data_IF_617100551020
#
_entry.id   IF_617100551020
#
_cell.length_a   1.000
_cell.length_b   1.000
_cell.length_c   1.000
_cell.angle_alpha   90.00
_cell.angle_beta   90.00
_cell.angle_gamma   90.00
#
_symmetry.space_group_name_H-M   'P 1'
#
loop_
_entity.id
_entity.type
_entity.pdbx_description
1 polymer ?
#
# COMPACT_ATOMS: atom_id res chain seq x y z
N UNK A 1 65.02 35.41 23.28
CA UNK A 1 64.08 34.64 23.89
C UNK A 1 63.14 35.62 24.10
N UNK A 2 61.66 35.26 23.53
CA UNK A 2 60.48 36.67 23.03
C UNK A 2 59.61 35.75 23.98
N UNK A 3 59.30 37.38 24.54
CA UNK A 3 58.10 37.57 25.46
C UNK A 3 56.89 36.79 25.26
N UNK A 4 56.49 36.75 26.59
CA UNK A 4 55.05 35.97 27.47
C UNK A 4 53.94 37.55 26.66
N UNK A 5 52.84 36.45 26.30
CA UNK A 5 51.80 37.25 25.99
C UNK A 5 50.44 36.53 26.60
N UNK A 6 49.19 37.62 26.75
CA UNK A 6 48.30 36.81 27.70
C UNK A 6 46.83 36.49 26.96
N UNK A 7 46.26 35.77 27.60
CA UNK A 7 44.59 35.28 27.34
C UNK A 7 44.17 36.24 26.95
N UNK A 8 42.73 36.13 26.20
CA UNK A 8 41.12 36.61 26.16
C UNK A 8 40.48 35.44 25.03
N UNK A 9 39.09 35.56 25.71
CA UNK A 9 38.14 34.56 25.74
C UNK A 9 37.15 35.35 24.88
N UNK A 10 36.50 34.51 23.86
CA UNK A 10 34.69 34.57 23.31
C UNK A 10 35.38 35.24 21.56
N UNK A 11 34.19 34.05 21.20
CA UNK A 11 33.09 34.43 20.51
C UNK A 11 33.19 33.49 19.67
N UNK A 12 32.06 32.58 19.65
CA UNK A 12 31.28 31.15 18.68
C UNK A 12 30.54 32.10 17.43
N UNK A 13 30.85 32.55 16.73
CA UNK A 13 29.89 32.72 15.65
C UNK A 13 29.35 31.74 14.40
N UNK A 14 28.18 31.64 14.00
CA UNK A 14 27.25 30.70 13.41
C UNK A 14 28.07 30.53 12.23
N UNK A 15 28.36 29.15 11.56
CA UNK A 15 28.25 28.64 10.13
C UNK A 15 27.00 29.03 9.12
N UNK A 16 27.31 29.82 8.21
CA UNK A 16 26.36 30.05 7.07
C UNK A 16 26.37 29.01 6.00
N UNK A 17 25.20 28.44 5.56
CA UNK A 17 25.21 27.13 5.05
C UNK A 17 24.79 27.28 3.37
N UNK A 18 25.80 28.44 2.93
CA UNK A 18 26.05 29.04 1.58
C UNK A 18 27.45 28.73 0.21
N UNK A 19 27.76 27.45 0.74
CA UNK A 19 28.75 27.30 0.23
C UNK A 19 29.55 25.61 -0.31
N UNK A 20 28.22 25.16 -1.27
CA UNK A 20 28.28 23.63 -1.08
C UNK A 20 28.87 23.41 -2.52
N UNK A 21 30.52 23.33 -2.95
CA UNK A 21 31.30 23.61 -3.83
C UNK A 21 30.63 22.60 -5.05
N UNK A 22 30.32 22.57 -6.24
CA UNK A 22 29.93 22.07 -6.93
C UNK A 22 30.91 20.99 -7.99
N UNK A 23 30.81 19.37 -7.65
CA UNK A 23 31.74 18.69 -8.28
C UNK A 23 30.99 18.80 -9.65
N UNK A 24 31.86 18.41 -10.60
CA UNK A 24 31.74 18.46 -12.13
C UNK A 24 31.08 17.22 -12.14
N UNK A 25 29.83 16.92 -13.13
CA UNK A 25 29.20 15.24 -13.50
C UNK A 25 30.35 15.19 -14.38
N UNK A 26 30.46 14.38 -14.34
CA UNK A 26 31.03 13.00 -14.91
C UNK A 26 30.24 12.42 -16.18
N UNK A 27 30.00 12.71 -17.27
CA UNK A 27 29.23 11.90 -18.25
C UNK A 27 29.23 10.74 -17.81
N UNK A 28 27.93 9.95 -17.44
CA UNK A 28 27.82 8.41 -17.39
C UNK A 28 27.47 8.42 -19.01
N UNK A 29 28.00 7.00 -19.68
CA UNK A 29 27.82 6.76 -20.84
C UNK A 29 26.35 5.99 -21.04
N UNK A 30 26.16 6.18 -22.09
CA UNK A 30 24.78 5.80 -23.04
C UNK A 30 24.02 4.65 -22.57
N UNK A 31 23.21 4.84 -21.61
CA UNK A 31 22.45 3.70 -20.88
C UNK A 31 21.24 3.79 -21.47
N UNK A 32 21.17 2.47 -22.66
CA UNK A 32 19.74 1.91 -22.69
C UNK A 32 18.40 1.93 -21.59
N UNK A 33 18.11 3.00 -22.01
CA UNK A 33 16.87 3.59 -21.13
C UNK A 33 15.93 2.33 -20.70
N UNK A 34 16.04 2.38 -19.32
CA UNK A 34 15.41 0.71 -18.44
C UNK A 34 14.05 1.95 -18.66
N UNK A 35 12.56 1.24 -19.10
CA UNK A 35 11.79 1.84 -19.35
C UNK A 35 11.08 2.32 -18.22
N UNK A 36 10.50 3.06 -18.11
CA UNK A 36 9.86 4.01 -17.10
C UNK A 36 8.79 3.21 -16.79
N UNK A 37 8.30 2.87 -15.77
CA UNK A 37 6.62 2.07 -15.41
C UNK A 37 5.86 3.07 -15.33
N UNK A 38 5.30 3.35 -16.35
CA UNK A 38 4.14 4.44 -16.92
C UNK A 38 3.13 3.57 -15.75
N UNK A 39 2.42 4.01 -14.47
CA UNK A 39 1.41 3.79 -13.90
C UNK A 39 0.28 3.72 -14.36
N UNK A 40 -0.64 2.93 -13.65
CA UNK A 40 -2.45 3.38 -14.10
C UNK A 40 -2.69 4.78 -14.11
N UNK A 41 -3.08 5.81 -14.68
CA UNK A 41 -3.55 6.93 -15.15
C UNK A 41 -4.30 7.49 -13.58
N UNK A 42 -3.65 8.83 -13.03
CA UNK A 42 -4.36 8.90 -12.14
C UNK A 42 -6.09 9.09 -12.15
N UNK A 43 -6.33 9.56 -13.31
CA UNK A 43 -7.48 9.74 -13.83
C UNK A 43 -8.10 8.02 -14.06
N UNK A 44 -7.54 7.47 -14.40
CA UNK A 44 -8.19 6.24 -14.36
C UNK A 44 -8.32 5.49 -12.66
N UNK A 45 -7.47 5.56 -12.37
CA UNK A 45 -7.68 5.48 -10.79
C UNK A 45 -8.83 6.05 -9.90
N UNK A 46 -9.03 7.69 -10.42
CA UNK A 46 -10.17 8.69 -9.73
C UNK A 46 -11.73 7.81 -10.20
N UNK A 47 -11.69 7.48 -11.74
CA UNK A 47 -12.79 6.92 -12.06
C UNK A 47 -13.07 5.58 -11.42
N UNK A 48 -11.88 4.33 -11.43
CA UNK A 48 -12.18 3.46 -10.16
C UNK A 48 -12.74 3.90 -9.09
N UNK A 49 -12.35 4.87 -8.45
CA UNK A 49 -12.95 5.73 -7.22
C UNK A 49 -14.20 6.04 -7.17
N UNK A 50 -14.78 6.68 -8.49
CA UNK A 50 -15.97 7.08 -8.65
C UNK A 50 -16.83 6.04 -8.96
N UNK A 51 -16.74 5.48 -9.18
CA UNK A 51 -17.33 3.73 -9.81
C UNK A 51 -17.80 3.10 -8.66
N UNK A 52 -16.80 2.89 -7.92
CA UNK A 52 -16.92 1.70 -7.11
C UNK A 52 -16.78 2.38 -5.60
N UNK A 53 -18.26 2.20 -5.16
CA UNK A 53 -18.66 2.86 -4.08
C UNK A 53 -17.88 2.69 -2.40
N UNK A 54 -17.17 1.56 -2.73
CA UNK A 54 -15.89 1.17 -1.79
C UNK A 54 -17.20 0.92 -0.05
N UNK A 55 -17.48 0.79 -0.23
CA UNK A 55 -18.58 0.38 0.44
C UNK A 55 -17.89 -1.34 0.40
N UNK A 56 -17.38 -1.99 1.53
CA UNK A 56 -16.91 -3.49 1.53
C UNK A 56 -17.37 -4.56 0.12
N UNK A 57 -18.90 -4.19 0.76
CA UNK A 57 -19.55 -5.09 -0.37
C UNK A 57 -19.26 -5.03 -1.84
N UNK A 58 -19.23 -3.90 -2.71
CA UNK A 58 -19.29 -3.94 -3.66
C UNK A 58 -17.39 -3.49 -4.30
N UNK A 59 -16.16 -3.39 -3.67
CA UNK A 59 -14.88 -3.33 -3.78
C UNK A 59 -14.79 -2.94 -5.15
N UNK A 60 -13.14 -3.05 -5.59
CA UNK A 60 -12.89 -2.99 -7.16
C UNK A 60 -12.76 -4.10 -7.33
N UNK A 61 -14.12 -4.73 -8.45
CA UNK A 61 -13.44 -6.05 -8.96
C UNK A 61 -12.97 -6.20 -10.34
N UNK A 62 -12.02 -7.07 -10.68
CA UNK A 62 -10.61 -7.30 -11.57
C UNK A 62 -11.37 -8.63 -11.53
N UNK A 63 -11.46 -8.77 -12.66
CA UNK A 63 -11.60 -10.37 -13.37
C UNK A 63 -10.01 -10.53 -13.91
N UNK A 64 -9.48 -11.86 -13.81
CA UNK A 64 -8.38 -12.52 -14.13
C UNK A 64 -8.20 -12.90 -15.91
N UNK A 65 -7.44 -12.65 -16.57
CA UNK A 65 -7.83 -12.48 -17.81
C UNK A 65 -7.44 -13.99 -18.37
N UNK A 66 -6.30 -14.35 -17.83
CA UNK A 66 -5.45 -15.49 -18.09
C UNK A 66 -4.63 -15.89 -16.94
N UNK A 67 -5.26 -17.09 -16.10
CA UNK A 67 -4.39 -18.68 -15.40
C UNK A 67 -5.43 -19.37 -14.68
N UNK A 68 -5.95 -20.57 -14.76
CA UNK A 68 -5.82 -21.17 -13.68
C UNK A 68 -4.20 -21.63 -13.48
N UNK A 69 -3.88 -21.23 -11.96
CA UNK A 69 -2.71 -21.66 -11.61
C UNK A 69 -2.20 -23.24 -12.16
N UNK A 70 -0.98 -23.69 -11.92
CA UNK A 70 -0.45 -25.39 -12.43
C UNK A 70 -1.20 -26.49 -11.80
N UNK A 71 -1.97 -26.41 -10.77
CA UNK A 71 -2.92 -27.02 -9.83
C UNK A 71 -4.42 -26.90 -10.48
N UNK A 72 -4.75 -26.05 -11.14
CA UNK A 72 -6.05 -26.09 -11.61
C UNK A 72 -7.07 -25.08 -10.65
N UNK A 73 -6.68 -24.74 -10.05
CA UNK A 73 -7.89 -23.90 -9.02
C UNK A 73 -7.88 -22.66 -8.91
N UNK A 74 -8.73 -21.85 -8.96
CA UNK A 74 -9.14 -20.57 -9.70
C UNK A 74 -9.02 -19.52 -8.29
N UNK A 75 -7.55 -19.09 -8.31
CA UNK A 75 -6.74 -17.84 -7.64
C UNK A 75 -7.42 -16.94 -7.97
N UNK A 76 -8.78 -16.38 -7.57
CA UNK A 76 -8.92 -15.06 -7.25
C UNK A 76 -8.23 -14.08 -6.94
N UNK A 77 -8.31 -13.20 -7.65
CA UNK A 77 -7.65 -11.79 -7.49
C UNK A 77 -7.75 -11.55 -5.64
N UNK A 78 -6.82 -10.60 -4.75
CA UNK A 78 -7.08 -10.13 -3.73
C UNK A 78 -7.83 -8.81 -3.75
N UNK A 79 -8.28 -8.04 -4.64
CA UNK A 79 -9.16 -7.38 -5.07
C UNK A 79 -10.98 -7.95 -5.46
N UNK A 80 -10.69 -9.51 -6.30
CA UNK A 80 -11.63 -10.25 -6.35
C UNK A 80 -12.69 -10.70 -5.00
N UNK A 81 -11.76 -10.58 -4.11
CA UNK A 81 -12.45 -11.22 -2.67
C UNK A 81 -13.25 -9.81 -1.95
N UNK A 82 -13.27 -9.18 -2.38
CA UNK A 82 -14.97 -7.97 -1.77
C UNK A 82 -16.37 -8.56 -2.73
N UNK A 83 -16.13 -9.24 -3.23
CA UNK A 83 -17.86 -10.10 -3.56
C UNK A 83 -17.96 -11.20 -2.51
N UNK A 84 -18.75 -11.61 -2.18
CA UNK A 84 -19.59 -12.32 -1.48
C UNK A 84 -19.05 -13.39 -0.05
N UNK A 85 -19.72 -12.51 1.33
CA UNK A 85 -20.47 -13.10 2.27
C UNK A 85 -21.64 -12.51 2.82
N UNK A 86 -22.68 -12.63 1.55
CA UNK A 86 -23.51 -11.95 1.97
C UNK A 86 -24.54 -13.23 1.84
N UNK A 87 -24.66 -14.47 1.52
CA UNK A 87 -25.42 -15.44 1.39
C UNK A 87 -24.48 -16.92 1.32
N UNK A 88 -24.98 -17.67 2.52
CA UNK A 88 -24.49 -19.22 3.24
C UNK A 88 -23.21 -18.89 3.56
N UNK A 89 -22.97 -19.71 4.64
CA UNK A 89 -21.64 -20.12 5.03
C UNK A 89 -21.62 -21.80 4.41
N UNK A 90 -20.43 -21.32 3.34
CA UNK A 90 -19.85 -22.80 2.99
C UNK A 90 -18.94 -23.32 3.72
N UNK A 91 -18.89 -24.11 4.45
CA UNK A 91 -17.82 -24.99 5.38
C UNK A 91 -16.47 -25.42 4.69
N UNK A 92 -16.07 -24.75 3.55
CA UNK A 92 -14.50 -24.63 2.33
C UNK A 92 -13.42 -23.82 3.70
N UNK A 93 -12.82 -23.98 3.96
CA UNK A 93 -11.79 -23.42 4.52
C UNK A 93 -11.26 -22.47 3.53
N UNK A 94 -10.69 -21.18 3.69
CA UNK A 94 -10.34 -20.33 2.69
C UNK A 94 -8.89 -20.25 1.93
N UNK A 95 -9.45 -20.57 0.67
CA UNK A 95 -8.01 -20.93 -0.52
C UNK A 95 -6.63 -20.21 -0.12
N UNK A 96 -6.71 -18.91 0.40
CA UNK A 96 -5.79 -18.48 0.60
C UNK A 96 -5.67 -17.60 2.23
N UNK A 97 -5.80 -17.81 3.15
CA UNK A 97 -5.78 -17.67 4.24
C UNK A 97 -5.73 -15.57 4.44
N UNK A 98 -5.73 -15.10 3.30
CA UNK A 98 -6.15 -13.36 3.75
C UNK A 98 -7.55 -12.81 3.12
N UNK A 99 -8.77 -13.83 3.02
CA UNK A 99 -9.57 -13.56 3.00
C UNK A 99 -10.27 -12.69 3.99
N UNK A 100 -10.26 -12.70 5.02
CA UNK A 100 -10.86 -12.41 6.40
C UNK A 100 -10.00 -10.45 6.44
N UNK A 101 -9.12 -10.47 5.16
CA UNK A 101 -8.59 -8.99 4.95
C UNK A 101 -10.15 -7.71 4.85
N UNK A 102 -10.91 -8.26 4.09
CA UNK A 102 -11.66 -7.62 3.62
C UNK A 102 -12.85 -7.75 4.22
N UNK A 103 -13.12 -8.60 5.17
CA UNK A 103 -14.56 -9.16 5.75
C UNK A 103 -14.87 -7.73 6.67
N UNK A 104 -15.68 -7.02 6.75
CA UNK A 104 -16.18 -5.88 7.97
C UNK A 104 -15.45 -6.68 9.50
N UNK A 105 -14.70 -5.42 9.81
CA UNK A 105 -14.34 -5.96 11.43
C UNK A 105 -15.68 -6.52 12.22
N UNK A 106 -16.74 -6.01 11.85
CA UNK A 106 -17.76 -6.83 13.30
C UNK A 106 -18.66 -8.02 12.53
N UNK A 107 -18.04 -8.45 12.01
CA UNK A 107 -18.38 -10.18 10.93
C UNK A 107 -17.96 -11.26 11.98
N UNK A 108 -17.64 -10.88 12.98
CA UNK A 108 -17.08 -12.23 14.15
C UNK A 108 -16.00 -12.97 13.97
N UNK A 109 -15.41 -12.26 12.47
CA UNK A 109 -14.31 -12.93 11.68
C UNK A 109 -13.07 -12.61 13.01
N UNK A 110 -12.82 -11.89 13.53
CA UNK A 110 -11.76 -11.12 14.29
C UNK A 110 -12.38 -10.67 15.91
N UNK A 111 -11.93 -12.17 16.37
CA UNK A 111 -12.98 -12.58 17.68
C UNK A 111 -11.13 -12.10 18.35
N UNK A 112 -11.09 -11.23 19.24
CA UNK A 112 -9.85 -10.32 19.89
C UNK A 112 -9.37 -11.15 21.53
N UNK A 113 -8.87 -12.16 21.78
CA UNK A 113 -8.67 -12.65 22.80
C UNK A 113 -8.10 -11.81 23.45
N UNK A 114 -8.42 -10.41 23.91
CA UNK A 114 -7.90 -9.81 25.18
C UNK A 114 -7.23 -10.94 26.16
N UNK A 115 -5.84 -10.84 26.43
CA UNK A 115 -5.33 -10.97 27.84
C UNK A 115 -5.88 -10.49 28.81
N UNK A 116 -6.37 -10.83 30.40
CA UNK A 116 -7.10 -10.40 31.55
C UNK A 116 -6.54 -9.11 31.84
N UNK A 117 -7.57 -8.04 32.28
CA UNK A 117 -7.29 -6.84 32.75
C UNK A 117 -6.31 -7.09 33.48
N UNK A 118 -5.29 -6.22 33.55
CA UNK A 118 -4.46 -6.28 34.56
C UNK A 118 -5.27 -5.15 36.19
N UNK A 119 -5.39 -5.13 37.09
CA UNK A 119 -6.40 -4.81 38.50
C UNK A 119 -5.56 -2.86 37.75
N UNK A 120 -5.11 -2.30 37.39
CA UNK A 120 -4.82 -1.04 36.75
C UNK A 120 -5.70 -0.80 35.66
N UNK A 121 -6.49 -1.80 35.25
CA UNK A 121 -7.45 -1.46 34.01
C UNK A 121 -8.58 -0.91 34.57
N UNK A 122 -8.58 -1.26 35.98
CA UNK A 122 -10.39 -0.83 36.25
C UNK A 122 -10.44 0.56 36.07
N UNK A 123 -9.65 1.45 36.32
CA UNK A 123 -10.06 2.99 37.11
C UNK A 123 -9.66 3.70 35.66
N UNK A 124 -9.56 3.54 34.74
CA UNK A 124 -9.41 4.31 33.03
C UNK A 124 -10.61 3.95 32.43
N UNK A 125 -11.02 5.28 32.57
CA UNK A 125 -12.17 5.51 31.77
C UNK A 125 -12.23 5.75 30.06
N UNK A 126 -11.32 5.00 29.87
CA UNK A 126 -10.65 5.22 28.12
C UNK A 126 -10.51 4.42 27.07
N UNK A 127 -12.16 4.80 26.70
CA UNK A 127 -12.55 3.92 25.44
C UNK A 127 -11.34 3.63 24.17
N UNK A 128 -12.06 2.74 23.20
CA UNK A 128 -10.57 2.48 22.45
C UNK A 128 -11.45 2.08 20.95
N UNK A 129 -11.44 2.57 19.99
CA UNK A 129 -11.89 2.18 18.92
C UNK A 129 -11.12 1.52 17.60
N UNK A 130 -11.27 0.94 16.97
CA UNK A 130 -10.28 0.56 15.77
C UNK A 130 -11.27 1.27 14.58
N UNK A 131 -10.64 2.07 13.36
CA UNK A 131 -11.70 2.36 12.34
C UNK A 131 -10.95 2.08 11.34
N UNK A 132 -11.82 1.92 10.42
CA UNK A 132 -11.52 1.23 8.96
C UNK A 132 -11.75 2.63 8.22
N UNK A 133 -11.02 3.18 7.54
CA UNK A 133 -10.67 3.93 6.52
C UNK A 133 -10.24 3.60 5.02
N UNK A 134 -11.03 4.34 4.09
CA UNK A 134 -11.00 4.33 3.04
C UNK A 134 -10.48 6.08 2.26
N UNK A 135 -9.55 5.98 1.46
CA UNK A 135 -9.21 7.43 0.98
C UNK A 135 -8.36 7.14 -0.78
N UNK A 136 -8.71 8.33 -1.16
CA UNK A 136 -7.92 8.66 -2.96
C UNK A 136 -6.82 9.30 -1.96
N UNK A 137 -6.00 8.56 -2.49
CA UNK A 137 -4.41 9.02 -2.31
C UNK A 137 -3.92 10.44 -2.72
N UNK A 138 -4.53 10.90 -4.19
CA UNK A 138 -4.16 12.26 -4.69
C UNK A 138 -4.46 13.55 -3.87
N UNK A 139 -5.68 12.87 -3.18
CA UNK A 139 -6.26 14.52 -2.64
C UNK A 139 -5.05 14.93 -1.19
N UNK A 140 -4.26 13.78 -0.50
CA UNK A 140 -3.59 14.22 0.44
C UNK A 140 -2.30 13.65 0.22
N UNK A 141 -1.40 14.87 1.24
CA UNK A 141 -0.14 14.63 1.27
C UNK A 141 1.18 12.89 2.25
N UNK A 142 -0.27 12.26 1.93
CA UNK A 142 -0.04 10.70 2.71
C UNK A 142 -0.58 10.73 3.89
N UNK A 143 -0.55 9.59 4.41
CA UNK A 143 -1.11 9.48 6.13
C UNK A 143 -0.73 10.32 6.88
N UNK A 144 0.60 10.58 7.40
CA UNK A 144 1.21 11.33 8.56
C UNK A 144 1.06 13.10 8.32
N UNK A 145 0.52 13.75 9.52
CA UNK A 145 0.92 14.90 9.64
C UNK A 145 2.34 15.34 9.11
N UNK A 146 2.48 16.54 7.90
CA UNK A 146 3.87 16.98 7.75
C UNK A 146 3.97 18.51 8.67
N UNK A 147 4.98 18.97 9.28
CA UNK A 147 5.19 20.41 9.31
C UNK A 147 5.59 20.96 8.37
N UNK A 148 5.07 22.15 8.01
CA UNK A 148 5.31 23.00 6.86
C UNK A 148 5.12 22.94 5.53
N UNK A 149 4.06 21.89 5.46
CA UNK A 149 3.48 21.77 4.09
C UNK A 149 1.38 21.65 4.50
N UNK A 150 1.51 23.35 3.29
CA UNK A 150 0.40 23.47 3.53
C UNK A 150 -0.45 23.30 2.49
N UNK A 151 0.26 22.89 1.41
CA UNK A 151 -0.28 22.95 0.24
C UNK A 151 -1.97 21.40 -0.27
N UNK A 152 -1.85 20.67 0.71
CA UNK A 152 -2.65 19.38 0.62
C UNK A 152 -2.50 18.97 1.96
N UNK A 153 -3.63 18.47 2.60
CA UNK A 153 -3.80 17.68 4.22
C UNK A 153 -3.14 17.01 4.16
N UNK A 154 -3.33 16.11 5.72
CA UNK A 154 -3.17 14.02 5.36
C UNK A 154 -4.13 13.84 6.00
N UNK A 155 -4.11 13.05 5.52
CA UNK A 155 -5.43 11.84 5.76
C UNK A 155 -5.71 12.10 7.60
N UNK A 156 -4.59 11.82 8.06
CA UNK A 156 -4.53 11.97 9.61
C UNK A 156 -4.93 13.35 10.24
N UNK A 157 -4.48 14.80 9.71
CA UNK A 157 -4.84 16.12 9.96
C UNK A 157 -6.17 15.92 9.64
N UNK A 158 -6.33 15.70 9.02
CA UNK A 158 -8.26 15.50 7.97
C UNK A 158 -9.17 14.65 9.02
N UNK A 159 -8.61 13.48 9.42
CA UNK A 159 -9.53 12.43 10.03
C UNK A 159 -9.95 13.03 12.26
N UNK A 160 -8.53 13.46 12.50
CA UNK A 160 -8.13 14.26 13.86
C UNK A 160 -9.26 15.85 13.81
N UNK A 161 -9.28 16.31 12.81
CA UNK A 161 -10.17 17.73 12.94
C UNK A 161 -11.40 17.12 12.72
N UNK A 162 -12.37 16.26 12.16
CA UNK A 162 -13.33 15.55 12.27
C UNK A 162 -13.50 14.72 13.65
N UNK A 163 -12.60 14.47 14.33
CA UNK A 163 -12.60 13.51 15.55
C UNK A 163 -12.58 14.65 16.64
N UNK A 164 -12.18 15.53 16.46
CA UNK A 164 -11.61 16.58 17.52
C UNK A 164 -12.68 16.79 18.88
N UNK A 165 -14.18 17.12 18.26
CA UNK A 165 -15.75 17.61 18.51
C UNK A 165 -15.97 16.13 19.64
N UNK A 166 -15.34 15.07 19.32
CA UNK A 166 -15.69 13.73 20.28
C UNK A 166 -14.48 13.39 21.24
N UNK A 167 -13.06 13.77 20.97
CA UNK A 167 -12.07 13.80 21.88
C UNK A 167 -11.83 14.45 23.25
N UNK A 168 -12.83 13.71 24.43
CA UNK A 168 -12.70 14.35 25.25
C UNK A 168 -11.46 13.26 26.14
N UNK A 169 -10.93 14.43 27.07
CA UNK A 169 -9.87 14.08 28.10
C UNK A 169 -10.13 14.08 29.27
N UNK A 170 -9.64 13.39 30.43
CA UNK A 170 -9.81 13.93 31.59
C UNK A 170 -8.59 14.77 32.42
N UNK A 171 -7.66 14.97 32.23
CA UNK A 171 -6.48 15.75 32.32
C UNK A 171 -6.17 17.01 32.05
N UNK A 172 -6.56 17.49 32.60
CA UNK A 172 -6.38 19.60 32.38
C UNK A 172 -4.97 19.95 32.31
N UNK A 173 -4.19 19.18 32.53
CA UNK A 173 -2.68 19.38 31.98
C UNK A 173 -2.73 18.65 30.56
N UNK A 174 -3.31 18.00 29.51
CA UNK A 174 -3.34 17.34 28.81
C UNK A 174 -4.19 18.50 27.87
N UNK A 175 -4.84 19.26 28.56
CA UNK A 175 -5.73 20.15 27.11
C UNK A 175 -5.43 21.23 26.15
N UNK A 176 -3.81 21.09 26.73
CA UNK A 176 -3.21 22.48 25.84
C UNK A 176 -2.15 21.63 24.79
N UNK A 177 -2.83 21.81 23.39
CA UNK A 177 -2.29 21.10 22.12
C UNK A 177 -2.31 20.31 22.00
N UNK A 178 -3.37 18.96 22.84
CA UNK A 178 -3.23 17.41 21.97
C UNK A 178 -4.89 17.41 21.31
N UNK A 179 -4.63 17.34 19.66
CA UNK A 179 -5.58 16.79 18.99
C UNK A 179 -5.81 15.19 19.17
N UNK A 180 -6.81 14.39 18.74
CA UNK A 180 -6.69 13.34 18.60
C UNK A 180 -5.75 12.80 18.16
N UNK A 181 -4.56 11.74 18.70
CA UNK A 181 -3.44 10.93 17.96
C UNK A 181 -4.15 10.05 17.32
N UNK A 182 -4.01 9.32 16.08
CA UNK A 182 -4.43 8.47 15.30
C UNK A 182 -3.27 7.76 14.46
N UNK A 183 -3.04 6.63 15.68
CA UNK A 183 -1.57 5.55 15.18
C UNK A 183 -2.37 4.88 13.71
N UNK A 184 -1.51 4.38 13.28
CA UNK A 184 -2.17 3.40 11.70
C UNK A 184 -1.41 2.53 11.92
N UNK A 185 -2.04 0.75 11.20
CA UNK A 185 -1.58 -0.08 10.25
C UNK A 185 -0.38 0.04 9.96
N UNK A 186 -0.18 0.92 8.85
CA UNK A 186 1.22 1.23 8.03
C UNK A 186 0.62 2.46 7.26
N UNK A 187 1.95 3.34 7.81
CA UNK A 187 1.76 4.59 6.73
C UNK A 187 1.79 4.71 5.31
N UNK A 188 1.10 5.60 5.25
CA UNK A 188 1.45 5.68 3.37
C UNK A 188 1.41 6.85 3.09
N UNK A 189 2.69 7.36 1.65
CA UNK A 189 3.53 8.44 0.92
C UNK A 189 2.09 8.81 0.45
N UNK A 190 2.66 10.29 -0.17
CA UNK A 190 2.04 10.83 -0.54
C UNK A 190 1.12 10.63 -2.10
N UNK A 191 0.28 10.43 -2.18
CA UNK A 191 -0.43 9.83 -3.39
C UNK A 191 -0.85 8.76 -3.70
N UNK A 192 -0.83 7.43 -2.19
CA UNK A 192 -0.75 6.59 -2.69
C UNK A 192 -2.31 6.07 -1.99
N UNK A 193 -3.11 5.22 -2.59
CA UNK A 193 -4.77 5.30 -1.76
C UNK A 193 -4.40 4.17 -1.10
N UNK A 194 -6.07 4.11 -0.37
CA UNK A 194 -5.89 3.21 0.78
C UNK A 194 -7.54 2.64 0.50
N UNK A 195 -7.88 1.49 0.42
CA UNK A 195 -9.35 1.00 0.20
C UNK A 195 -9.90 0.47 1.86
N UNK A 196 -8.70 0.07 2.97
CA UNK A 196 -8.79 -0.89 4.38
C UNK A 196 -7.88 -0.60 5.53
N UNK A 197 -7.62 0.88 4.99
CA UNK A 197 -7.03 1.77 6.45
C UNK A 197 -7.06 1.19 7.83
N UNK A 198 -5.94 0.48 8.06
CA UNK A 198 -6.85 0.97 10.01
C UNK A 198 -6.43 1.44 10.49
N UNK A 199 -7.02 2.17 11.26
CA UNK A 199 -6.38 3.20 12.56
C UNK A 199 -7.21 3.47 14.42
N UNK A 200 -6.47 3.90 15.12
CA UNK A 200 -7.05 3.66 16.43
C UNK A 200 -7.47 5.06 16.92
N UNK A 201 -9.07 5.57 17.45
CA UNK A 201 -9.08 6.53 17.97
C UNK A 201 -9.81 5.96 19.19
N UNK A 202 -9.42 7.10 20.67
CA UNK A 202 -9.73 6.84 21.36
C UNK A 202 -10.08 8.25 22.46
N UNK A 203 -10.91 7.92 23.45
CA UNK A 203 -11.65 9.04 23.79
C UNK A 203 -12.36 8.55 25.34
N UNK A 204 -12.36 10.09 26.41
CA UNK A 204 -13.12 9.19 27.98
C UNK A 204 -14.13 9.14 27.98
N UNK A 205 -15.20 9.45 26.45
CA UNK A 205 -16.39 9.88 26.61
C UNK A 205 -17.26 8.58 26.67
N UNK A 206 -17.64 8.34 27.80
CA UNK A 206 -18.40 6.70 28.12
C UNK A 206 -19.66 6.43 27.67
N UNK A 207 -19.96 7.36 26.73
CA UNK A 207 -21.09 7.04 26.35
C UNK A 207 -21.28 6.77 25.07
N UNK A 208 -20.23 7.08 24.54
CA UNK A 208 -19.81 6.77 22.73
C UNK A 208 -19.95 5.34 22.51
N UNK A 209 -20.29 5.14 21.68
CA UNK A 209 -20.65 3.87 20.61
C UNK A 209 -20.09 3.85 19.60
N UNK A 210 -19.51 2.67 18.90
CA UNK A 210 -18.70 2.58 17.59
C UNK A 210 -20.13 2.94 16.66
N UNK A 211 -21.13 2.35 16.87
CA UNK A 211 -22.13 3.29 15.80
C UNK A 211 -22.16 4.67 15.69
N UNK A 212 -22.20 5.39 16.79
CA UNK A 212 -22.29 6.97 17.22
C UNK A 212 -20.99 7.28 16.45
N UNK A 213 -20.08 6.68 16.96
CA UNK A 213 -18.80 7.61 15.68
C UNK A 213 -18.86 7.09 14.33
N UNK A 214 -19.18 6.30 13.90
CA UNK A 214 -19.57 5.98 12.58
C UNK A 214 -20.20 6.47 11.78
N UNK A 215 -21.50 7.14 12.65
CA UNK A 215 -22.50 7.66 11.74
C UNK A 215 -21.95 9.38 11.97
N UNK A 216 -21.26 9.84 12.98
CA UNK A 216 -21.37 11.26 13.06
C UNK A 216 -20.01 11.11 11.84
N UNK A 217 -18.93 10.62 11.54
CA UNK A 217 -18.18 10.18 11.01
C UNK A 217 -18.45 10.71 9.31
N UNK A 218 -19.15 9.82 8.95
CA UNK A 218 -20.28 9.23 7.69
C UNK A 218 -20.77 10.81 7.75
N UNK A 219 -21.58 11.23 8.22
CA UNK A 219 -22.45 12.71 8.51
C UNK A 219 -21.40 13.65 7.93
N UNK A 220 -20.06 13.95 8.71
CA UNK A 220 -19.67 15.14 9.02
C UNK A 220 -18.66 15.09 7.60
N UNK A 221 -18.05 13.92 6.98
CA UNK A 221 -17.48 13.74 6.05
C UNK A 221 -18.41 14.49 4.66
N UNK A 222 -19.31 13.48 4.53
CA UNK A 222 -20.49 13.48 3.64
C UNK A 222 -20.13 15.48 3.44
N UNK A 223 -20.69 15.71 4.54
CA UNK A 223 -21.40 17.22 4.40
C UNK A 223 -19.89 18.43 4.16
N UNK A 224 -18.90 17.40 4.30
CA UNK A 224 -17.11 18.27 4.15
C UNK A 224 -16.33 18.33 2.60
N UNK A 225 -15.32 19.19 2.88
CA UNK A 225 -14.69 18.93 1.18
C UNK A 225 -13.90 17.38 1.19
N UNK A 226 -14.27 16.40 1.74
CA UNK A 226 -13.53 15.67 1.48
C UNK A 226 -14.17 14.21 1.38
N UNK A 227 -15.86 14.66 1.05
CA UNK A 227 -16.81 14.07 0.62
C UNK A 227 -16.84 12.68 -0.48
N UNK A 228 -15.88 13.19 -1.97
CA UNK A 228 -15.51 12.17 -2.53
C UNK A 228 -14.44 11.36 -2.43
N UNK A 229 -13.67 11.22 -1.33
CA UNK A 229 -11.65 11.10 -1.20
C UNK A 229 -11.69 10.51 0.18
N UNK A 230 -12.58 10.64 0.87
CA UNK A 230 -12.65 10.08 2.15
C UNK A 230 -14.19 9.15 2.56
N UNK A 231 -13.67 8.25 3.22
CA UNK A 231 -14.88 7.61 3.91
C UNK A 231 -14.24 6.83 5.12
N UNK A 232 -15.03 6.20 6.15
CA UNK A 232 -15.14 5.89 6.84
C UNK A 232 -15.91 4.72 7.08
N UNK A 233 -15.31 3.60 6.78
CA UNK A 233 -15.98 2.52 6.36
C UNK A 233 -16.86 1.29 7.23
N UNK A 234 -16.06 0.96 8.31
CA UNK A 234 -16.49 0.36 9.89
C UNK A 234 -15.87 1.10 10.91
N UNK A 235 -16.29 1.13 12.27
CA UNK A 235 -15.88 1.51 13.75
C UNK A 235 -16.21 0.36 14.66
N UNK A 236 -15.10 -0.44 15.25
CA UNK A 236 -15.18 -1.39 16.06
C UNK A 236 -15.09 -0.69 17.79
N UNK A 237 -15.42 -0.98 18.89
CA UNK A 237 -14.87 -0.53 20.04
C UNK A 237 -13.58 -1.68 20.20
N UNK A 238 -12.67 -1.74 20.61
CA UNK A 238 -11.94 -2.75 20.90
C UNK A 238 -10.68 -2.29 22.12
N UNK A 239 -10.55 -3.34 23.29
CA UNK A 239 -9.49 -3.67 24.08
C UNK A 239 -8.52 -2.06 23.89
N UNK A 240 -8.39 -1.41 25.23
CA UNK A 240 -7.30 -0.17 25.18
C UNK A 240 -5.78 -0.81 25.04
N UNK A 241 -5.79 -1.88 25.00
CA UNK A 241 -3.91 -2.60 24.72
C UNK A 241 -3.62 -2.53 23.30
N UNK A 242 -4.70 -2.35 22.19
CA UNK A 242 -4.63 -2.49 20.75
C UNK A 242 -4.13 -1.46 20.28
N UNK A 243 -3.03 -2.24 19.14
CA UNK A 243 -2.31 -0.80 18.40
C UNK A 243 -2.23 -1.30 17.07
N UNK A 244 -2.63 -0.49 16.30
CA UNK A 244 -2.95 -0.72 14.83
C UNK A 244 -1.80 -1.39 14.18
N UNK A 245 -0.71 -0.63 14.49
CA UNK A 245 0.67 -1.57 14.21
C UNK A 245 1.59 -2.51 14.64
N UNK A 246 1.21 -2.72 16.02
CA UNK A 246 2.12 -3.91 16.32
C UNK A 246 0.72 -4.81 16.77
N UNK A 247 -0.06 -4.96 16.32
CA UNK A 247 -1.41 -5.96 16.37
C UNK A 247 -2.30 -5.94 15.28
N UNK A 248 -1.18 -5.91 13.68
CA UNK A 248 -1.53 -6.51 12.71
C UNK A 248 0.01 -7.46 12.20
N UNK A 249 -0.86 -8.83 11.96
CA UNK A 249 0.10 -9.84 11.41
C UNK A 249 0.68 -9.65 10.07
N UNK A 250 -0.15 -9.02 9.27
CA UNK A 250 -0.03 -8.62 7.65
C UNK A 250 -0.58 -7.87 7.08
N UNK A 251 0.02 -6.88 5.91
CA UNK A 251 -0.61 -5.69 5.50
C UNK A 251 -0.61 -6.48 4.02
N UNK A 252 -1.46 -5.76 3.39
CA UNK A 252 -1.97 -5.88 1.81
C UNK A 252 -1.68 -4.98 0.89
N UNK A 253 -1.02 -5.19 -0.14
CA UNK A 253 -0.75 -4.09 -0.80
C UNK A 253 -1.21 -4.34 -2.37
N UNK A 254 -1.79 -3.52 -3.26
CA UNK A 254 -2.02 -3.98 -5.01
C UNK A 254 -1.71 -2.74 -5.65
N UNK A 255 -0.67 -3.40 -6.44
CA UNK A 255 0.14 -2.15 -7.40
C UNK A 255 -0.61 -2.33 -8.94
N UNK A 256 -1.20 -1.22 -9.90
CA UNK A 256 -2.20 -1.40 -10.70
C UNK A 256 -0.73 -0.65 -11.82
N UNK A 257 -0.62 -0.97 -13.25
CA UNK A 257 -0.10 -0.89 -13.84
C UNK A 257 -0.81 -0.36 -15.29
N UNK A 258 -0.86 0.13 -15.92
CA UNK A 258 -1.88 0.12 -17.44
C UNK A 258 -0.88 -0.06 -18.07
N UNK A 259 -1.70 -1.09 -19.35
CA UNK A 259 -1.39 -1.53 -20.52
C UNK A 259 -2.04 -0.73 -21.68
N UNK A 260 -2.33 -0.13 -21.48
CA UNK A 260 -3.29 0.91 -22.84
C UNK A 260 -2.34 1.98 -23.08
N UNK A 261 -1.08 2.17 -22.64
CA UNK A 261 -0.47 3.16 -22.62
C UNK A 261 0.73 2.58 -23.52
N UNK A 262 1.37 3.35 -24.48
CA UNK A 262 2.22 2.94 -25.39
C UNK A 262 3.61 2.98 -24.50
N UNK A 263 4.39 1.50 -24.80
CA UNK A 263 5.42 1.03 -24.05
C UNK A 263 5.67 -0.24 -24.08
N UNK A 264 6.73 -0.27 -23.18
CA UNK A 264 7.17 -2.00 -22.80
C UNK A 264 5.87 -2.74 -22.46
N UNK A 265 5.08 -1.86 -21.71
CA UNK A 265 4.11 -2.84 -20.99
C UNK A 265 2.56 -2.66 -21.80
N UNK A 266 3.09 -2.64 -23.35
CA UNK A 266 1.52 -1.89 -23.73
C UNK A 266 0.82 -3.37 -23.89
N UNK A 267 -0.05 -3.19 -24.44
CA UNK A 267 -1.16 -4.57 -25.05
C UNK A 267 0.11 -4.47 -26.21
N UNK A 268 0.65 -6.05 -26.63
CA UNK A 268 0.98 -6.45 -28.03
C UNK A 268 1.22 -8.56 -27.20
N UNK A 269 1.58 -8.98 -28.37
CA UNK A 269 1.60 -10.16 -28.48
C UNK A 269 2.80 -10.92 -27.70
N UNK A 270 3.28 -10.05 -26.52
CA UNK A 270 4.23 -10.41 -25.86
C UNK A 270 4.06 -10.11 -24.29
N UNK A 271 2.81 -9.64 -24.03
CA UNK A 271 2.73 -9.07 -22.96
C UNK A 271 1.72 -10.16 -21.87
N UNK A 272 1.44 -11.25 -22.21
CA UNK A 272 1.33 -12.40 -21.59
C UNK A 272 2.66 -13.16 -21.08
N UNK A 273 3.67 -13.62 -21.45
CA UNK A 273 4.77 -13.88 -21.13
C UNK A 273 5.66 -12.84 -20.48
N UNK A 274 5.60 -11.58 -20.63
CA UNK A 274 6.24 -10.35 -19.96
C UNK A 274 5.50 -10.72 -17.92
N UNK A 275 4.06 -10.81 -18.41
CA UNK A 275 3.16 -11.11 -16.98
C UNK A 275 3.80 -12.29 -16.11
N UNK A 276 3.45 -13.51 -16.82
CA UNK A 276 4.53 -14.94 -16.34
C UNK A 276 6.07 -14.65 -15.84
N UNK A 277 6.66 -14.04 -16.89
CA UNK A 277 8.25 -13.99 -15.99
C UNK A 277 8.02 -13.16 -15.07
N UNK A 278 7.00 -11.88 -15.08
CA UNK A 278 7.72 -11.20 -13.28
C UNK A 278 6.82 -11.69 -12.64
N UNK A 279 5.49 -12.24 -12.42
CA UNK A 279 5.06 -13.47 -11.77
C UNK A 279 5.90 -14.30 -11.12
N UNK A 280 6.75 -14.88 -12.15
CA UNK A 280 8.06 -15.87 -11.41
C UNK A 280 9.07 -15.20 -10.60
N UNK A 281 9.58 -13.92 -11.35
CA UNK A 281 10.06 -13.61 -10.16
C UNK A 281 9.87 -12.91 -9.00
N UNK A 282 8.94 -12.95 -8.71
CA UNK A 282 7.95 -12.53 -7.33
C UNK A 282 7.53 -13.75 -6.94
N UNK A 283 7.13 -14.71 -7.20
CA UNK A 283 6.74 -15.88 -6.69
C UNK A 283 8.64 -16.39 -5.56
N UNK A 284 9.63 -16.16 -6.08
CA UNK A 284 10.74 -16.52 -5.20
C UNK A 284 10.88 -15.91 -4.65
N UNK A 285 10.39 -14.74 -3.77
CA UNK A 285 10.43 -13.82 -2.58
C UNK A 285 9.99 -14.23 -1.29
N UNK A 286 8.62 -14.97 -2.24
CA UNK A 286 7.56 -15.53 -1.37
C UNK A 286 7.93 -16.50 -0.56
N UNK A 287 7.37 -16.40 0.66
CA UNK A 287 7.55 -17.03 1.70
C UNK A 287 9.05 -16.93 2.41
N UNK A 288 10.17 -16.50 2.09
CA UNK A 288 11.02 -16.48 2.34
C UNK A 288 11.14 -15.27 3.50
N UNK A 289 11.97 -15.08 4.65
CA UNK A 289 12.22 -14.23 5.37
C UNK A 289 13.63 -13.55 4.79
N UNK A 290 13.83 -12.00 4.57
CA UNK A 290 14.62 -11.59 3.75
C UNK A 290 15.04 -10.24 4.24
N UNK A 291 16.02 -9.65 4.18
CA UNK A 291 16.50 -8.54 4.60
C UNK A 291 16.12 -7.39 3.38
N UNK A 292 15.43 -7.06 3.55
CA UNK A 292 15.10 -5.60 2.58
C UNK A 292 14.97 -4.41 2.67
N UNK A 293 16.66 -4.33 3.03
CA UNK A 293 17.16 -2.88 3.26
C UNK A 293 17.57 -2.00 1.91
N UNK A 294 17.98 -2.79 0.71
CA UNK A 294 18.38 -2.60 -0.15
C UNK A 294 17.04 -1.70 -0.87
N UNK A 295 15.46 -2.37 -0.71
CA UNK A 295 14.55 -1.96 -1.20
C UNK A 295 13.86 -0.91 -0.51
N UNK A 296 14.74 0.04 0.41
CA UNK A 296 14.04 0.84 1.57
C UNK A 296 14.85 2.45 1.22
N UNK A 297 13.99 3.51 1.79
CA UNK A 297 14.05 4.61 1.57
C UNK A 297 14.48 4.99 2.98
N UNK A 298 15.78 6.24 2.82
CA UNK A 298 16.07 7.38 3.94
C UNK A 298 16.78 6.28 4.96
N UNK A 299 16.76 7.61 6.52
CA UNK A 299 17.63 7.13 7.60
C UNK A 299 16.98 5.65 8.28
N UNK A 300 16.85 4.36 8.52
CA UNK A 300 16.47 3.52 8.96
C UNK A 300 15.88 4.03 9.98
N UNK A 301 14.57 3.97 10.33
CA UNK A 301 13.92 4.50 11.89
C UNK A 301 13.90 2.99 12.51
N UNK A 302 13.84 1.41 11.84
CA UNK A 302 13.77 0.48 12.49
C UNK A 302 15.31 -0.49 12.43
N UNK A 303 15.48 -0.99 13.53
CA UNK A 303 16.66 -1.72 13.60
C UNK A 303 16.38 -3.01 13.14
N UNK A 304 15.72 -3.76 13.32
CA UNK A 304 15.36 -5.02 11.63
C UNK A 304 15.09 -4.49 10.42
N UNK A 305 14.98 -5.10 9.38
CA UNK A 305 15.23 -5.05 7.93
C UNK A 305 14.53 -6.55 7.54
N UNK A 306 14.42 -7.45 8.08
CA UNK A 306 13.62 -8.72 8.02
C UNK A 306 12.22 -8.44 7.62
N UNK A 307 11.95 -9.24 6.47
CA UNK A 307 9.84 -8.99 6.20
C UNK A 307 10.32 -10.24 5.63
N UNK A 308 8.93 -10.88 5.50
CA UNK A 308 8.38 -12.25 4.80
C UNK A 308 7.07 -11.61 4.21
N UNK A 309 7.75 -11.99 2.71
CA UNK A 309 6.45 -11.60 2.27
C UNK A 309 5.87 -12.80 1.76
N UNK A 310 4.29 -13.01 2.51
CA UNK A 310 3.77 -14.34 2.57
C UNK A 310 2.65 -14.52 1.20
N UNK A 311 2.69 -13.47 0.27
CA UNK A 311 1.99 -14.04 -0.97
C UNK A 311 2.97 -12.75 -2.52
N UNK A 312 3.36 -12.70 -3.27
CA UNK A 312 4.06 -12.08 -3.67
C UNK A 312 3.34 -12.25 -5.38
N UNK A 313 2.58 -11.97 -5.86
CA UNK A 313 1.82 -12.49 -7.62
C UNK A 313 1.79 -11.48 -8.35
N UNK A 314 1.97 -11.17 -9.50
CA UNK A 314 1.31 -10.46 -10.69
C UNK A 314 0.72 -11.68 -12.06
N UNK A 315 -0.15 -10.88 -12.25
CA UNK A 315 -1.50 -11.26 -13.29
C UNK A 315 -1.59 -10.08 -13.94
N UNK A 316 -2.59 -10.70 -15.08
CA UNK A 316 -3.11 -9.81 -16.19
C UNK A 316 -4.82 -9.57 -15.73
N UNK A 317 -4.96 -8.34 -15.17
CA UNK A 317 -6.74 -8.29 -15.28
C UNK A 317 -7.45 -7.14 -16.21
N UNK A 318 -8.06 -7.56 -16.01
CA UNK A 318 -9.34 -6.57 -16.75
C UNK A 318 -10.91 -6.02 -15.98
N UNK A 319 -11.19 -5.27 -15.43
CA UNK A 319 -12.15 -3.99 -15.46
C UNK A 319 -13.73 -5.07 -15.87
N UNK A 320 -14.65 -5.81 -14.92
CA UNK A 320 -15.74 -6.30 -15.53
C UNK A 320 -16.75 -5.35 -16.16
N UNK A 321 -17.33 -5.66 -17.50
CA UNK A 321 -18.22 -4.32 -18.05
C UNK A 321 -19.18 -4.01 -17.47
N UNK A 322 -19.24 -2.81 -16.75
CA UNK A 322 -20.16 -2.16 -15.98
C UNK A 322 -21.66 -2.35 -17.35
N UNK A 323 -22.53 -3.11 -16.66
CA UNK A 323 -23.74 -3.28 -17.39
C UNK A 323 -24.28 -2.41 -17.36
N UNK A 324 -24.82 -1.32 -17.93
CA UNK A 324 -25.39 -0.12 -18.05
C UNK A 324 -26.58 -0.75 -18.49
N UNK A 325 -27.57 -0.96 -17.49
CA UNK A 325 -28.68 -1.07 -18.42
C UNK A 325 -29.05 -0.12 -19.74
N UNK A 326 -29.75 -1.65 -20.72
CA UNK A 326 -29.58 -0.94 -22.02
C UNK A 326 -29.34 -1.78 -22.88
N UNK A 327 -30.40 -2.71 -23.48
CA UNK A 327 -29.51 -3.11 -25.03
C UNK A 327 -29.37 -2.62 -25.82
N UNK A 328 -28.09 -2.91 -26.10
CA UNK A 328 -26.68 -2.13 -27.17
C UNK A 328 -26.74 -3.51 -28.25
N UNK A 329 -27.13 -3.12 -29.66
CA UNK A 329 -27.19 -3.74 -30.35
C UNK A 329 -25.54 -4.65 -30.54
N UNK A 330 -25.40 -6.11 -30.21
CA UNK A 330 -24.12 -6.72 -30.47
C UNK A 330 -23.57 -6.95 -31.87
N UNK A 331 -23.56 -5.28 -32.44
CA UNK A 331 -22.58 -5.00 -33.44
C UNK A 331 -21.95 -3.68 -33.63
N UNK A 332 -20.05 -3.79 -33.41
CA UNK A 332 -19.50 -2.56 -33.53
C UNK A 332 -19.49 -2.76 -31.72
N UNK A 333 -18.98 -3.69 -30.95
CA UNK A 333 -17.98 -3.30 -29.98
C UNK A 333 -16.30 -3.13 -30.57
N UNK A 334 -15.80 -2.02 -30.37
CA UNK A 334 -14.69 -1.07 -30.29
C UNK A 334 -13.47 -2.03 -29.71
N UNK A 335 -13.20 -2.87 -29.82
CA UNK A 335 -11.95 -3.93 -30.19
C UNK A 335 -10.63 -3.30 -28.62
N UNK A 336 -11.17 -1.58 -28.82
CA UNK A 336 -9.99 -0.59 -28.19
C UNK A 336 -10.53 -0.75 -26.00
N UNK A 337 -11.21 -1.06 -25.91
CA UNK A 337 -12.20 -0.29 -24.52
C UNK A 337 -11.70 -1.55 -23.59
N UNK A 338 -10.78 -2.32 -23.68
CA UNK A 338 -10.48 -3.27 -22.61
C UNK A 338 -9.71 -2.43 -21.32
N UNK A 339 -10.70 -2.42 -20.27
CA UNK A 339 -9.48 -1.79 -19.24
C UNK A 339 -9.11 -2.90 -18.57
N UNK A 340 -8.32 -3.34 -19.28
CA UNK A 340 -6.98 -3.91 -18.56
C UNK A 340 -5.75 -3.31 -18.00
N UNK A 341 -5.03 -3.94 -17.16
CA UNK A 341 -4.09 -3.98 -15.99
C UNK A 341 -2.79 -4.73 -15.95
N UNK A 342 -1.71 -4.46 -15.48
CA UNK A 342 -1.27 -5.45 -14.65
C UNK A 342 -1.02 -5.42 -13.24
N UNK A 343 -1.87 -6.40 -12.42
CA UNK A 343 -2.30 -6.24 -11.04
C UNK A 343 -0.59 -6.73 -10.69
N UNK A 344 0.02 -6.06 -9.38
CA UNK A 344 1.19 -6.72 -8.45
C UNK A 344 0.61 -6.53 -7.06
N UNK A 345 0.31 -7.96 -6.48
CA UNK A 345 -0.33 -8.59 -5.72
C UNK A 345 0.45 -8.59 -4.33
N UNK A 346 0.95 -7.74 -3.41
CA UNK A 346 1.48 -8.09 -2.06
C UNK A 346 0.96 -8.52 -0.75
N UNK A 347 1.38 -9.12 -0.18
CA UNK A 347 1.05 -9.32 1.22
C UNK A 347 2.17 -9.55 2.48
N UNK A 348 2.40 -9.06 3.29
CA UNK A 348 4.05 -9.29 3.74
C UNK A 348 4.01 -9.18 5.65
N UNK A 349 4.65 -9.37 5.95
CA UNK A 349 4.65 -9.39 7.76
C UNK A 349 4.67 -8.16 8.01
N UNK A 350 5.58 -7.18 7.31
CA UNK A 350 5.49 -5.57 7.39
C UNK A 350 6.31 -5.18 5.82
N UNK A 351 6.28 -3.94 6.09
CA UNK A 351 6.70 -3.59 4.72
C UNK A 351 7.92 -2.09 5.26
N UNK A 352 8.99 -2.19 5.00
CA UNK A 352 9.99 -0.91 5.02
C UNK A 352 9.66 0.50 4.23
N UNK A 353 10.16 1.56 4.02
CA UNK A 353 9.36 2.73 3.90
C UNK A 353 10.04 2.47 2.27
N UNK A 354 9.01 2.73 1.50
CA UNK A 354 8.96 2.70 -0.22
C UNK A 354 8.99 1.11 -0.65
N UNK A 355 8.95 0.12 0.78
CA UNK A 355 9.69 -0.87 -0.30
C UNK A 355 8.74 -1.50 -1.54
N UNK A 356 7.16 -1.38 -1.00
CA UNK A 356 6.41 -2.44 -2.27
C UNK A 356 7.04 -1.01 -3.33
N UNK A 357 6.96 0.10 -3.68
CA UNK A 357 7.35 0.80 -4.83
C UNK A 357 8.48 0.19 -5.56
N UNK A 358 9.99 0.13 -4.43
CA UNK A 358 10.89 0.16 -5.14
C UNK A 358 11.39 -1.89 -5.92
N UNK A 359 10.34 -2.80 -4.93
CA UNK A 359 9.75 -4.06 -5.23
C UNK A 359 9.33 -3.73 -6.68
N UNK A 360 8.73 -3.03 -6.76
CA UNK A 360 7.75 -3.12 -8.13
C UNK A 360 8.49 -2.61 -9.28
N UNK A 361 9.35 -1.32 -8.62
CA UNK A 361 10.13 -0.77 -10.28
C UNK A 361 11.20 -2.09 -10.28
N UNK A 362 12.44 -2.49 -9.09
CA UNK A 362 13.14 -3.75 -9.28
C UNK A 362 12.66 -4.58 -10.21
N UNK A 363 11.73 -5.41 -9.62
CA UNK A 363 10.94 -6.59 -10.60
C UNK A 363 10.94 -6.12 -12.17
N UNK A 364 10.41 -4.99 -12.13
CA UNK A 364 10.06 -4.41 -14.02
C UNK A 364 11.12 -4.36 -14.33
N UNK A 365 12.55 -3.63 -13.73
CA UNK A 365 13.22 -3.10 -14.52
C UNK A 365 14.42 -4.65 -14.94
N UNK A 366 14.13 -5.88 -14.29
CA UNK A 366 14.92 -6.91 -14.17
C UNK A 366 14.26 -7.46 -15.33
N UNK A 367 12.72 -7.30 -15.85
CA UNK A 367 11.70 -8.19 -17.12
C UNK A 367 12.49 -6.91 -18.30
N UNK A 368 12.16 -5.66 -18.37
CA UNK A 368 12.72 -5.02 -19.40
C UNK A 368 14.26 -5.20 -19.78
N UNK A 369 15.26 -5.54 -18.62
CA UNK A 369 16.35 -6.12 -19.77
C UNK A 369 16.35 -7.65 -19.78
N UNK A 370 15.83 -8.30 -18.85
CA UNK A 370 16.21 -9.63 -19.95
C UNK A 370 15.38 -9.83 -21.17
N UNK A 371 13.86 -9.33 -21.12
CA UNK A 371 13.78 -9.28 -22.23
C UNK A 371 14.08 -8.19 -23.66
N UNK A 372 15.09 -7.36 -23.15
CA UNK A 372 16.20 -6.68 -24.41
C UNK A 372 16.79 -7.66 -24.69
N UNK A 373 17.65 -8.42 -23.95
CA UNK A 373 18.61 -9.60 -24.09
C UNK A 373 17.60 -10.47 -25.22
N UNK A 374 16.76 -11.04 -24.68
CA UNK A 374 16.31 -12.22 -25.11
C UNK A 374 16.32 -11.82 -26.64
N UNK A 375 15.18 -10.52 -27.57
CA UNK A 375 15.39 -10.14 -28.79
C UNK A 375 16.74 -9.97 -29.18
N UNK A 376 17.64 -9.42 -28.60
CA UNK A 376 18.96 -9.34 -29.22
C UNK A 376 19.53 -10.57 -29.72
N UNK A 377 19.34 -11.55 -28.56
CA UNK A 377 20.34 -13.00 -28.88
C UNK A 377 18.91 -13.63 -29.66
N UNK A 378 17.82 -13.08 -30.38
CA UNK A 378 17.14 -13.96 -31.18
C UNK A 378 15.96 -14.92 -30.73
N UNK A 379 16.23 -14.90 -29.22
CA UNK A 379 15.18 -16.06 -28.53
C UNK A 379 13.63 -15.59 -28.30
N UNK A 380 13.15 -17.28 -28.72
CA UNK A 380 11.63 -17.00 -28.93
C UNK A 380 10.97 -16.85 -27.78
N UNK A 381 9.62 -16.93 -27.26
CA UNK A 381 9.11 -16.86 -25.79
C UNK A 381 9.26 -17.54 -25.33
N UNK A 382 8.76 -18.97 -26.06
CA UNK A 382 8.68 -19.83 -25.72
C UNK A 382 9.50 -20.66 -24.99
N UNK A 383 11.13 -20.51 -25.45
CA UNK A 383 12.48 -20.93 -25.68
C UNK A 383 12.92 -19.90 -24.39
N UNK A 384 12.60 -18.62 -23.73
CA UNK A 384 12.73 -17.49 -23.39
C UNK A 384 12.49 -17.74 -21.80
N UNK A 385 11.00 -18.74 -21.67
CA UNK A 385 10.02 -18.62 -20.63
C UNK A 385 10.77 -19.87 -20.27
N UNK A 386 11.25 -21.15 -21.08
CA UNK A 386 11.61 -22.69 -20.66
C UNK A 386 13.36 -22.82 -20.00
N UNK A 387 13.88 -21.18 -20.47
CA UNK A 387 15.24 -21.10 -20.20
C UNK A 387 14.95 -20.84 -18.80
N UNK A 388 14.03 -19.92 -18.34
CA UNK A 388 13.57 -19.54 -17.17
C UNK A 388 12.64 -20.21 -16.42
N UNK A 389 12.52 -21.70 -16.44
CA UNK A 389 11.65 -22.57 -15.67
C UNK A 389 12.56 -23.28 -14.29
N UNK A 390 13.63 -23.46 -14.67
CA UNK A 390 14.21 -24.13 -14.25
C UNK A 390 16.13 -23.39 -12.96
N UNK A 391 15.36 -22.28 -12.85
CA UNK A 391 15.93 -21.29 -12.23
C UNK A 391 17.04 -21.61 -10.97
N UNK A 392 17.60 -21.68 -10.56
CA UNK A 392 17.89 -22.00 -9.14
C UNK A 392 18.72 -20.38 -8.58
N UNK A 393 18.05 -19.65 -7.97
CA UNK A 393 18.30 -18.25 -7.68
C UNK A 393 18.24 -17.19 -9.01
N UNK A 394 17.16 -16.62 -9.81
CA UNK A 394 17.47 -15.39 -10.40
C UNK A 394 18.13 -14.24 -10.35
N UNK A 395 18.36 -13.13 -11.30
CA UNK A 395 18.85 -12.28 -11.26
C UNK A 395 17.90 -11.01 -10.26
N UNK A 396 16.63 -10.95 -9.74
CA UNK A 396 16.28 -10.72 -8.52
C UNK A 396 16.00 -11.06 -7.60
N UNK A 397 16.05 -12.31 -6.98
CA UNK A 397 16.51 -12.49 -5.50
C UNK A 397 17.92 -11.99 -5.30
N UNK A 398 18.73 -12.10 -6.06
CA UNK A 398 19.97 -12.14 -5.90
C UNK A 398 20.06 -10.54 -5.40
N UNK A 399 19.37 -9.45 -6.25
CA UNK A 399 19.45 -8.04 -6.07
C UNK A 399 18.74 -7.62 -4.58
N UNK A 400 17.42 -8.71 -4.21
CA UNK A 400 17.29 -8.30 -3.25
C UNK A 400 18.46 -8.48 -2.02
N UNK A 401 19.13 -9.99 -2.40
CA UNK A 401 20.10 -10.39 -1.38
C UNK A 401 20.96 -9.58 -0.95
N UNK A 402 22.03 -8.55 -2.20
CA UNK A 402 22.99 -7.79 -2.14
C UNK A 402 22.92 -6.82 -1.45
N UNK A 403 21.39 -6.54 -0.51
CA UNK A 403 21.23 -5.22 0.20
C UNK A 403 21.43 -3.91 -0.23
N UNK A 404 21.97 -3.75 -1.44
CA UNK A 404 22.43 -2.12 -2.03
C UNK A 404 21.65 -1.49 -2.40
N UNK A 405 21.22 -0.50 -2.04
CA UNK A 405 19.80 0.75 -2.52
C UNK A 405 20.27 1.52 -4.15
N UNK A 406 21.68 1.39 -3.99
CA UNK A 406 22.60 1.51 -5.42
C UNK A 406 21.77 1.07 -6.46
N UNK A 407 21.17 -0.10 -6.42
CA UNK A 407 20.78 -0.92 -7.49
C UNK A 407 18.90 -0.52 -8.22
N UNK A 408 18.79 0.39 -7.17
CA UNK A 408 17.45 0.48 -7.72
C UNK A 408 17.73 2.15 -7.35
N UNK A 409 17.76 2.92 -8.93
CA UNK A 409 18.04 4.14 -9.07
C UNK A 409 16.34 5.24 -8.90
N UNK A 410 15.84 4.42 -9.77
CA UNK A 410 14.04 5.20 -9.34
C UNK A 410 13.08 4.25 -8.48
N UNK A 411 12.04 5.50 -8.11
CA UNK A 411 11.18 4.53 -7.20
C UNK A 411 9.46 4.51 -7.83
N UNK A 412 9.05 3.65 -8.64
CA UNK A 412 7.68 3.32 -9.20
C UNK A 412 6.37 4.32 -8.69
N UNK A 413 6.33 4.83 -9.57
CA UNK A 413 4.99 6.03 -9.08
C UNK A 413 3.94 5.63 -7.67
N UNK A 414 3.67 6.75 -6.59
CA UNK A 414 2.62 6.20 -5.81
C UNK A 414 0.69 6.18 -6.24
N UNK A 415 0.66 6.43 -7.56
CA UNK A 415 -0.63 6.75 -7.88
C UNK A 415 -1.34 5.34 -8.10
N UNK A 416 -0.23 4.37 -8.24
CA UNK A 416 -0.70 2.89 -8.88
C UNK A 416 -0.85 2.00 -7.63
N UNK A 417 -0.39 2.44 -6.68
CA UNK A 417 -0.43 1.98 -5.33
C UNK A 417 -1.26 1.90 -4.22
N UNK A 418 -2.06 1.03 -4.52
CA UNK A 418 -3.20 0.73 -2.81
C UNK A 418 -2.32 0.06 -1.85
N UNK A 419 -3.00 0.54 -0.91
CA UNK A 419 -3.13 -0.16 0.85
C UNK A 419 -4.60 -0.82 0.57
N UNK A 420 -4.65 -1.78 1.02
CA UNK A 420 -5.81 -3.15 0.65
C UNK A 420 -5.90 -3.02 1.94
N UNK A 421 -5.51 -3.50 2.86
CA UNK A 421 -5.86 -3.86 4.34
C UNK A 421 -4.98 -4.38 5.14
N UNK A 422 -5.17 -4.40 6.50
CA UNK A 422 -4.28 -5.03 7.53
C UNK A 422 -4.95 -6.47 8.27
N UNK A 423 -4.10 -7.52 8.60
CA UNK A 423 -4.88 -8.89 9.17
C UNK A 423 -4.37 -8.87 10.41
N UNK A 424 -5.34 -8.40 11.35
CA UNK A 424 -5.15 -8.04 13.19
C UNK A 424 -5.09 -9.15 13.50
N UNK A 425 -4.38 -10.03 14.64
CA UNK A 425 -3.64 -10.92 15.29
C UNK A 425 -4.87 -10.72 16.69
N UNK A 426 -5.81 -11.48 16.90
CA UNK A 426 -6.30 -12.05 17.78
C UNK A 426 -4.82 -11.99 19.09
N UNK A 427 -5.12 -10.62 19.87
CA UNK A 427 -4.70 -10.74 20.83
C UNK A 427 -4.96 -11.35 22.80
#
# INVERSE_FOLDING_TARGET
MSSIGTVNRASDDKDDPTHMKVIPKQVRGVGFGVPYVETFPQQKMRELWESCDFNFANGILFDTINSPDEHGEETRPLLCMMQTRTTEKSSSEPSSGYEYMFDPLYDGHYQFEYPPHTAKDVNDSLKCFCLRVAYQGSAFCGWQTQRGYDKQPSVQKTLENYLDPLFVTVKASEKRNKSANLPVAGRTDAGVHAIGQICRFRTHHQNLTARDIQQYLSKKISEGPSASFLKVTDVVEVNRAFHPTFTTSSRAYVYLIDVQSTGFWSLNDHLDEKVSYLNKLLMQVEGKELNYFGLSYGKPQTQDFLCTLHHARARLVRRPETSSSGYVDTAIADQNAVDAAICIELVGSRFLRRMVRLLVQATMSVVAQEWSNKEKDHISDVAFLENHLDMPEDAFLNQVLQCDRSLVSRVAPPHGLLFVGARLLAI
#
